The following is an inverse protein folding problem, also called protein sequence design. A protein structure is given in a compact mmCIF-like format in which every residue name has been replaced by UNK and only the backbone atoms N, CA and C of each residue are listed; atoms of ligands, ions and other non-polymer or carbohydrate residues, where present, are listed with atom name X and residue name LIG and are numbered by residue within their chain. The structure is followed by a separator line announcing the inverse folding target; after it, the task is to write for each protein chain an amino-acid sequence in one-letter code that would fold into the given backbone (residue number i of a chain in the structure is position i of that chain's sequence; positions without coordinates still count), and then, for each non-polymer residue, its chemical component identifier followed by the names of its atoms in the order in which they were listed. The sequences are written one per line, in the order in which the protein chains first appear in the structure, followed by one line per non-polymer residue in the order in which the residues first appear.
data_IF_177312097018
#
_entry.id   IF_177312097018
#
_cell.length_a   1.000
_cell.length_b   1.000
_cell.length_c   1.000
_cell.angle_alpha   90.00
_cell.angle_beta   90.00
_cell.angle_gamma   90.00
#
_symmetry.space_group_name_H-M   'P 1'
#
loop_
_entity.id
_entity.type
_entity.pdbx_description
1 polymer ?
#
# COMPACT_ATOMS: atom_id res chain seq x y z
N UNK A 1 17.82 7.73 46.57
CA UNK A 1 17.62 8.44 45.94
C UNK A 1 16.92 8.06 44.58
N UNK A 2 16.05 8.77 44.46
CA UNK A 2 15.48 8.55 42.80
C UNK A 2 15.96 8.99 41.68
N UNK A 3 15.96 7.89 40.84
CA UNK A 3 16.90 8.23 39.37
C UNK A 3 16.03 8.38 38.65
N UNK A 4 16.22 9.65 38.04
CA UNK A 4 15.61 10.46 37.24
C UNK A 4 15.58 9.72 35.53
N UNK A 5 14.54 9.56 35.00
CA UNK A 5 14.63 8.65 33.51
C UNK A 5 15.94 9.23 32.99
N UNK A 6 16.85 10.44 32.75
CA UNK A 6 17.02 11.09 32.06
C UNK A 6 19.05 10.97 32.67
N UNK A 7 19.11 10.90 33.74
CA UNK A 7 20.02 10.38 34.36
C UNK A 7 20.60 9.16 34.60
N UNK A 8 19.42 8.55 34.01
CA UNK A 8 19.45 6.83 34.13
C UNK A 8 19.82 6.56 32.81
N UNK A 9 19.45 7.09 32.25
CA UNK A 9 19.41 7.14 30.22
C UNK A 9 21.19 7.68 30.23
N UNK A 10 21.29 8.76 30.48
CA UNK A 10 23.22 9.37 30.58
C UNK A 10 23.83 8.13 31.21
N UNK A 11 23.62 8.23 32.19
CA UNK A 11 24.42 6.67 33.04
C UNK A 11 24.54 5.38 32.13
N UNK A 12 23.61 5.35 31.71
CA UNK A 12 23.77 3.70 30.86
C UNK A 12 24.29 3.88 29.78
N UNK A 13 24.09 5.35 28.82
CA UNK A 13 24.95 5.31 27.33
C UNK A 13 26.38 5.64 27.27
N UNK A 14 26.84 6.27 28.47
CA UNK A 14 27.92 6.03 28.93
C UNK A 14 28.97 4.82 28.95
N UNK A 15 28.23 3.81 30.09
CA UNK A 15 28.60 2.47 30.02
C UNK A 15 27.95 1.24 28.71
N UNK A 16 27.46 1.69 27.81
CA UNK A 16 27.50 0.76 26.78
C UNK A 16 28.72 1.43 25.78
N UNK A 17 28.80 2.92 25.57
CA UNK A 17 29.92 3.41 25.31
C UNK A 17 31.05 2.56 25.09
N UNK A 18 31.16 2.23 26.34
CA UNK A 18 32.67 1.77 26.52
C UNK A 18 33.09 0.27 26.00
N UNK A 19 31.83 -0.17 26.62
CA UNK A 19 31.58 -1.69 26.39
C UNK A 19 30.85 -2.04 24.67
N UNK A 20 30.91 -0.66 24.08
CA UNK A 20 30.50 -1.38 22.47
C UNK A 20 32.07 -0.59 21.57
N UNK A 21 32.64 0.33 22.28
CA UNK A 21 34.32 0.70 21.90
C UNK A 21 34.98 -0.45 22.23
N UNK A 22 35.07 -0.98 22.80
CA UNK A 22 36.16 -2.39 23.39
C UNK A 22 35.79 -3.74 22.51
N UNK A 23 34.37 -3.48 21.78
CA UNK A 23 33.62 -4.90 21.38
C UNK A 23 33.61 -5.05 19.51
N UNK A 24 33.57 -3.28 19.43
CA UNK A 24 33.76 -3.21 17.85
C UNK A 24 34.67 -3.53 17.19
N UNK A 25 36.20 -3.62 17.50
CA UNK A 25 37.56 -4.23 17.01
C UNK A 25 37.51 -5.68 16.86
N UNK A 26 36.76 -6.56 17.90
CA UNK A 26 36.47 -7.78 17.74
C UNK A 26 35.66 -8.42 16.62
N UNK A 27 34.19 -7.29 16.39
CA UNK A 27 32.94 -7.55 15.71
C UNK A 27 33.70 -7.30 14.23
N UNK A 28 34.14 -5.98 13.98
CA UNK A 28 34.76 -5.67 12.49
C UNK A 28 36.30 -6.84 12.41
N UNK A 29 37.06 -7.36 13.12
CA UNK A 29 37.76 -8.01 12.70
C UNK A 29 37.19 -9.63 11.99
N UNK A 30 36.15 -9.99 12.83
CA UNK A 30 34.98 -11.26 12.75
C UNK A 30 34.70 -11.06 10.88
N UNK A 31 34.47 -10.17 10.96
CA UNK A 31 33.79 -9.39 9.72
C UNK A 31 35.04 -9.38 8.66
N UNK A 32 35.86 -10.45 8.38
CA UNK A 32 37.22 -10.56 7.31
C UNK A 32 37.54 -9.02 6.85
N UNK A 33 37.85 -8.19 7.08
CA UNK A 33 38.31 -6.84 6.87
C UNK A 33 38.81 -7.26 4.91
N UNK A 34 38.87 -8.46 4.39
CA UNK A 34 39.52 -7.74 3.15
C UNK A 34 38.76 -8.04 2.17
N UNK A 35 37.40 -8.58 2.46
CA UNK A 35 36.58 -8.60 1.40
C UNK A 35 35.97 -6.64 1.49
N UNK A 36 36.47 -5.78 1.97
CA UNK A 36 35.72 -4.89 2.25
C UNK A 36 36.75 -3.68 1.73
N UNK A 37 38.26 -4.17 1.11
CA UNK A 37 39.09 -3.38 0.72
C UNK A 37 38.85 -3.60 -0.79
N UNK A 38 39.05 -2.40 -1.56
CA UNK A 38 38.49 -2.07 -2.75
C UNK A 38 37.99 -0.72 -2.95
N UNK A 39 38.02 -0.10 -4.28
CA UNK A 39 36.90 1.27 -4.93
C UNK A 39 35.76 0.47 -4.61
N UNK A 40 34.90 1.36 -3.49
CA UNK A 40 33.35 1.15 -3.60
C UNK A 40 32.55 1.77 -4.91
N UNK A 41 31.78 1.17 -5.70
CA UNK A 41 31.07 1.84 -6.39
C UNK A 41 29.58 2.09 -6.02
N UNK A 42 28.63 2.94 -6.52
CA UNK A 42 27.39 3.14 -5.94
C UNK A 42 26.68 3.16 -7.29
N UNK A 43 25.79 1.76 -7.03
CA UNK A 43 24.44 1.78 -8.51
C UNK A 43 23.19 2.17 -7.65
N UNK A 44 23.10 3.39 -8.95
CA UNK A 44 21.52 3.20 -8.53
C UNK A 44 20.42 2.55 -9.08
N UNK A 45 19.72 2.03 -8.34
CA UNK A 45 18.68 0.87 -8.46
C UNK A 45 17.44 1.18 -8.11
N UNK A 46 16.26 0.24 -8.24
CA UNK A 46 15.08 0.66 -7.03
C UNK A 46 14.91 -0.92 -6.55
N UNK A 47 14.23 -1.14 -5.59
CA UNK A 47 13.79 -2.02 -4.63
C UNK A 47 12.32 -2.58 -5.11
N UNK A 48 12.24 -3.80 -5.36
CA UNK A 48 11.48 -5.21 -6.01
C UNK A 48 10.56 -5.59 -4.50
N UNK A 49 11.20 -5.17 -3.70
CA UNK A 49 11.26 -6.03 -2.00
C UNK A 49 9.65 -6.14 -1.53
N UNK A 50 8.42 -5.03 -2.64
CA UNK A 50 6.95 -4.51 -2.82
C UNK A 50 6.78 -3.84 -3.72
N UNK A 51 5.15 -3.08 -3.74
CA UNK A 51 5.05 -2.42 -4.93
C UNK A 51 5.30 -0.66 -4.22
N UNK A 52 5.97 -0.12 -3.27
CA UNK A 52 6.48 0.73 -3.10
C UNK A 52 7.32 1.27 -4.18
N UNK A 53 8.29 0.48 -4.21
CA UNK A 53 9.46 0.21 -5.51
C UNK A 53 10.35 1.69 -5.14
N UNK A 54 11.26 1.59 -3.55
CA UNK A 54 11.85 2.48 -3.20
C UNK A 54 12.90 2.90 -3.93
N UNK A 55 13.74 4.18 -4.66
CA UNK A 55 14.51 4.18 -5.50
C UNK A 55 15.62 3.59 -4.30
N UNK A 56 17.06 2.89 -4.84
CA UNK A 56 17.79 2.52 -3.54
C UNK A 56 19.48 2.94 -4.72
N UNK A 57 19.92 2.44 -3.93
CA UNK A 57 21.87 2.96 -3.97
C UNK A 57 22.71 1.67 -3.59
N UNK A 58 23.03 0.82 -4.22
CA UNK A 58 23.80 0.01 -3.94
C UNK A 58 25.68 0.02 -3.73
N UNK A 59 25.61 -0.66 -2.66
CA UNK A 59 27.36 -0.49 -2.74
C UNK A 59 28.10 -1.90 -3.10
N UNK A 60 28.42 -1.82 -3.88
CA UNK A 60 29.59 -2.63 -4.83
C UNK A 60 31.17 -2.29 -4.41
N UNK A 61 31.76 -3.52 -3.66
CA UNK A 61 32.66 -3.62 -3.63
C UNK A 61 33.64 -5.02 -4.05
N UNK A 62 34.37 -5.20 -4.82
CA UNK A 62 35.30 -6.32 -5.94
C UNK A 62 33.63 -6.83 -6.22
N UNK A 63 33.12 -6.58 -6.84
CA UNK A 63 31.49 -7.07 -7.60
C UNK A 63 30.64 -7.73 -6.59
N UNK A 64 30.53 -7.67 -5.54
CA UNK A 64 29.59 -7.99 -4.45
C UNK A 64 29.47 -6.62 -3.91
N UNK A 65 28.08 -7.07 -4.25
CA UNK A 65 26.94 -5.91 -3.13
C UNK A 65 26.88 -5.90 -1.85
N UNK A 66 27.44 -5.31 -1.15
CA UNK A 66 27.65 -5.24 0.37
C UNK A 66 26.56 -4.17 0.81
N UNK A 67 26.07 -3.32 0.85
CA UNK A 67 24.87 -2.92 1.12
C UNK A 67 23.59 -2.24 0.43
N UNK A 68 22.66 -1.92 0.79
CA UNK A 68 21.85 -1.15 0.03
C UNK A 68 21.42 0.19 0.82
N UNK A 69 21.48 0.97 0.49
CA UNK A 69 20.78 2.42 1.08
C UNK A 69 19.88 3.11 0.29
N UNK A 70 19.36 3.80 0.88
CA UNK A 70 18.16 4.90 -0.01
C UNK A 70 18.64 5.99 -0.58
N UNK A 71 18.18 6.05 -2.11
CA UNK A 71 18.99 7.29 -2.91
C UNK A 71 18.43 8.63 -2.66
N UNK A 72 19.87 8.84 -2.20
CA UNK A 72 19.51 11.00 -1.78
C UNK A 72 19.29 11.69 -2.76
N UNK A 73 19.00 11.28 -4.31
CA UNK A 73 18.79 11.94 -5.14
C UNK A 73 17.37 11.66 -5.32
N UNK A 74 16.74 10.87 -4.90
CA UNK A 74 15.04 10.64 -4.92
C UNK A 74 14.48 11.80 -3.36
N UNK A 75 14.25 13.01 -4.08
CA UNK A 75 13.28 14.10 -2.94
C UNK A 75 12.36 13.26 -2.21
N UNK A 76 11.36 12.69 -3.17
CA UNK A 76 10.06 11.89 -2.75
C UNK A 76 10.22 11.27 -1.55
N UNK A 77 11.48 10.49 -1.42
CA UNK A 77 11.61 9.66 -0.37
C UNK A 77 12.82 9.81 0.58
N UNK A 78 13.41 10.90 0.66
CA UNK A 78 14.12 11.45 1.46
C UNK A 78 15.01 10.66 1.54
N UNK A 79 16.06 9.67 0.58
CA UNK A 79 16.70 9.03 0.79
C UNK A 79 16.67 7.78 1.33
N UNK A 80 15.32 7.30 2.04
CA UNK A 80 14.91 6.21 2.94
C UNK A 80 14.75 5.27 2.39
N UNK A 81 15.34 3.75 3.07
CA UNK A 81 15.09 2.86 2.42
C UNK A 81 14.55 1.94 3.90
N UNK A 82 13.31 1.12 3.70
CA UNK A 82 12.90 0.38 5.12
C UNK A 82 13.93 -0.86 4.97
N UNK A 83 13.82 -1.05 6.22
CA UNK A 83 14.95 -2.32 6.75
C UNK A 83 14.73 -3.49 5.89
N UNK A 84 13.71 -3.93 5.37
CA UNK A 84 13.62 -5.05 4.31
C UNK A 84 14.25 -4.55 2.74
N UNK A 85 13.57 -3.58 2.58
CA UNK A 85 14.89 -2.88 1.55
C UNK A 85 16.61 -3.34 1.57
N UNK A 86 17.08 -2.23 2.84
CA UNK A 86 18.00 -2.43 3.32
C UNK A 86 19.32 -4.04 3.65
N UNK A 87 17.91 -4.71 3.81
CA UNK A 87 18.64 -6.36 4.12
C UNK A 87 18.55 -6.94 2.72
N UNK A 88 17.90 -6.42 1.35
CA UNK A 88 17.83 -6.96 0.47
C UNK A 88 18.92 -7.65 -0.03
N UNK A 89 19.85 -7.18 0.52
CA UNK A 89 21.69 -7.65 -0.36
C UNK A 89 21.76 -8.45 0.23
N UNK A 90 21.48 -9.19 1.62
CA UNK A 90 21.56 -10.77 2.23
C UNK A 90 20.92 -11.74 1.24
N UNK A 91 19.83 -11.97 0.43
CA UNK A 91 18.51 -12.78 -0.17
C UNK A 91 19.54 -12.76 -1.12
N UNK A 92 21.00 -12.29 -2.31
CA UNK A 92 21.21 -12.19 -2.97
C UNK A 92 22.23 -13.38 -2.69
N UNK A 93 22.76 -13.16 -1.39
CA UNK A 93 24.04 -14.17 -1.45
C UNK A 93 23.85 -15.64 -0.37
N UNK A 94 22.44 -15.48 -0.44
CA UNK A 94 21.21 -16.53 0.66
C UNK A 94 21.87 -18.24 -0.21
N UNK A 95 22.65 -19.08 0.68
CA UNK A 95 22.59 -20.10 -0.09
C UNK A 95 20.97 -21.37 -0.71
N UNK A 96 20.21 -20.98 0.13
CA UNK A 96 19.13 -21.59 -0.34
C UNK A 96 18.34 -21.14 -1.34
N UNK A 97 19.21 -20.01 -1.86
CA UNK A 97 18.54 -18.90 -3.19
C UNK A 97 18.65 -20.22 -4.00
N UNK A 98 17.13 -20.13 -5.15
CA UNK A 98 16.98 -20.91 -6.46
C UNK A 98 17.75 -20.44 -7.33
N UNK A 99 18.93 -20.65 -7.90
CA UNK A 99 19.57 -19.57 -9.05
C UNK A 99 19.19 -20.81 -10.17
N UNK A 100 18.67 -21.69 -10.58
CA UNK A 100 18.16 -22.18 -11.77
C UNK A 100 16.78 -22.80 -11.68
N UNK A 101 16.18 -22.95 -13.15
CA UNK A 101 15.03 -23.73 -12.74
C UNK A 101 15.15 -25.63 -12.08
N UNK A 102 13.59 -25.14 -11.22
CA UNK A 102 13.54 -27.00 -10.47
C UNK A 102 12.48 -27.63 -11.19
N UNK A 103 13.05 -29.05 -11.72
CA UNK A 103 11.87 -29.71 -12.18
C UNK A 103 11.50 -30.55 -11.11
N UNK A 104 9.85 -30.69 -10.64
CA UNK A 104 9.63 -31.89 -9.79
C UNK A 104 10.07 -33.34 -10.48
N UNK A 105 10.89 -34.11 -9.45
CA UNK A 105 10.67 -35.52 -9.65
C UNK A 105 10.34 -36.10 -8.43
N UNK A 106 9.29 -37.90 -9.00
CA UNK A 106 8.91 -38.34 -7.86
C UNK A 106 7.27 -37.68 -7.66
N UNK A 107 6.41 -37.94 -6.52
CA UNK A 107 5.10 -37.63 -6.65
C UNK A 107 4.67 -36.50 -6.09
N UNK A 108 3.60 -35.59 -6.18
CA UNK A 108 3.27 -34.18 -6.07
C UNK A 108 3.15 -34.46 -4.23
N UNK A 109 3.86 -33.18 -3.50
CA UNK A 109 3.70 -33.10 -1.91
C UNK A 109 5.43 -34.06 -1.79
N UNK A 110 5.82 -34.61 -2.16
CA UNK A 110 7.36 -35.17 -1.77
C UNK A 110 8.01 -34.19 -1.69
N UNK A 111 8.27 -33.42 -2.24
CA UNK A 111 9.49 -32.17 -2.51
C UNK A 111 10.44 -32.45 -2.96
N UNK A 112 10.98 -33.78 -4.18
CA UNK A 112 11.90 -33.85 -4.72
C UNK A 112 12.17 -33.00 -6.14
N UNK A 113 12.99 -32.13 -6.04
CA UNK A 113 13.86 -31.84 -6.93
C UNK A 113 14.93 -31.58 -7.60
N UNK A 114 14.83 -31.55 -8.87
CA UNK A 114 15.79 -31.89 -10.12
C UNK A 114 16.55 -30.13 -10.66
N UNK A 115 17.72 -29.74 -10.49
CA UNK A 115 18.13 -28.47 -11.43
C UNK A 115 18.37 -29.21 -12.51
N UNK A 116 17.55 -28.19 -13.67
CA UNK A 116 17.62 -27.98 -14.93
C UNK A 116 17.59 -26.75 -15.97
N UNK A 117 18.07 -26.87 -16.72
CA UNK A 117 18.79 -26.28 -17.69
C UNK A 117 17.22 -25.03 -18.34
N UNK A 118 17.55 -23.99 -18.36
CA UNK A 118 16.37 -23.16 -18.99
C UNK A 118 16.05 -22.98 -20.21
N UNK A 119 16.47 -23.96 -21.13
CA UNK A 119 15.71 -24.23 -22.26
C UNK A 119 14.97 -25.59 -22.16
N UNK A 120 15.44 -26.07 -21.38
CA UNK A 120 14.57 -27.79 -20.93
C UNK A 120 13.12 -27.12 -19.78
N UNK A 121 13.12 -26.15 -19.02
CA UNK A 121 12.47 -25.32 -18.47
C UNK A 121 10.92 -24.97 -19.83
N UNK A 122 11.67 -24.18 -20.49
CA UNK A 122 10.61 -23.26 -21.14
C UNK A 122 10.36 -24.42 -22.52
N UNK A 123 11.25 -25.65 -22.94
CA UNK A 123 10.15 -26.90 -23.52
C UNK A 123 9.09 -27.44 -22.89
N UNK A 124 9.53 -27.86 -21.65
CA UNK A 124 8.34 -28.41 -21.15
C UNK A 124 7.33 -27.77 -20.78
N UNK A 125 7.74 -26.45 -20.67
CA UNK A 125 6.24 -25.28 -20.27
C UNK A 125 5.51 -25.62 -21.67
N UNK A 126 5.98 -25.10 -22.70
CA UNK A 126 5.78 -24.73 -24.12
C UNK A 126 4.54 -26.24 -24.59
N UNK A 127 5.82 -27.55 -24.48
CA UNK A 127 5.13 -28.61 -24.74
C UNK A 127 3.43 -28.76 -23.99
N UNK A 128 3.39 -28.60 -22.56
CA UNK A 128 2.29 -28.79 -21.50
C UNK A 128 1.32 -27.76 -21.93
N UNK A 129 1.89 -26.48 -22.21
CA UNK A 129 0.36 -25.50 -22.65
C UNK A 129 -0.29 -25.75 -23.83
N UNK A 130 0.49 -26.33 -24.70
CA UNK A 130 0.00 -26.95 -26.14
C UNK A 130 -0.52 -28.24 -26.13
N UNK A 131 -0.56 -28.35 -25.38
CA UNK A 131 -1.32 -29.98 -24.96
C UNK A 131 -2.61 -29.54 -24.66
N UNK A 132 -2.54 -28.62 -23.26
CA UNK A 132 -4.37 -28.09 -22.90
C UNK A 132 -4.61 -27.25 -23.69
N UNK A 133 -3.73 -26.68 -24.59
CA UNK A 133 -4.57 -25.91 -26.08
C UNK A 133 -5.28 -26.56 -26.82
N UNK A 134 -4.59 -27.35 -27.05
CA UNK A 134 -5.12 -28.87 -28.25
C UNK A 134 -6.51 -29.67 -27.60
N UNK A 135 -6.06 -29.80 -26.40
CA UNK A 135 -6.92 -30.91 -26.19
C UNK A 135 -8.46 -30.20 -25.50
N UNK A 136 -8.07 -29.21 -24.50
CA UNK A 136 -9.18 -28.74 -24.04
C UNK A 136 -9.39 -27.06 -23.99
N UNK A 137 -8.55 -26.39 -25.30
CA UNK A 137 -8.89 -25.04 -24.97
C UNK A 137 -8.19 -24.11 -24.37
N UNK A 138 -7.31 -22.99 -25.07
CA UNK A 138 -6.37 -21.98 -24.40
C UNK A 138 -7.18 -21.31 -22.97
N UNK A 139 -8.60 -21.03 -22.78
CA UNK A 139 -9.28 -20.73 -21.65
C UNK A 139 -9.45 -21.64 -20.73
N UNK A 140 -8.91 -22.55 -20.56
CA UNK A 140 -9.06 -23.45 -19.67
C UNK A 140 -7.80 -23.41 -18.62
N UNK A 141 -6.76 -22.14 -18.88
CA UNK A 141 -5.58 -22.20 -18.52
C UNK A 141 -5.70 -20.89 -17.71
N UNK A 142 -5.51 -20.80 -16.62
CA UNK A 142 -5.42 -19.24 -15.92
C UNK A 142 -3.79 -19.02 -15.68
N UNK A 143 -3.89 -17.56 -15.61
CA UNK A 143 -2.36 -17.33 -15.38
C UNK A 143 -2.57 -15.74 -13.97
N UNK A 144 -2.13 -16.32 -13.20
CA UNK A 144 -2.00 -15.42 -12.17
C UNK A 144 -0.42 -14.77 -11.68
N UNK A 145 -0.59 -13.65 -11.29
CA UNK A 145 0.41 -12.50 -10.65
C UNK A 145 0.36 -12.18 -9.62
N UNK A 146 1.09 -11.90 -8.95
CA UNK A 146 1.30 -10.13 -7.43
C UNK A 146 1.45 -9.50 -8.53
N UNK A 147 0.73 -7.99 -8.37
CA UNK A 147 0.96 -6.94 -8.52
C UNK A 147 2.83 -6.60 -8.97
N UNK A 148 3.25 -6.56 -9.98
CA UNK A 148 4.73 -6.18 -9.51
C UNK A 148 5.44 -5.77 -11.35
N UNK A 149 6.66 -5.37 -11.51
CA UNK A 149 7.72 -4.64 -12.36
C UNK A 149 7.06 -5.60 -13.68
N UNK A 150 7.26 -7.29 -13.48
CA UNK A 150 7.63 -8.28 -14.09
C UNK A 150 6.20 -9.16 -14.26
N UNK A 151 5.06 -8.54 -13.63
CA UNK A 151 3.73 -9.26 -13.51
C UNK A 151 2.76 -9.02 -15.29
N UNK A 152 3.27 -7.94 -15.78
CA UNK A 152 3.21 -7.37 -17.79
C UNK A 152 4.08 -8.44 -18.50
N UNK A 153 4.47 -9.15 -18.20
CA UNK A 153 5.21 -10.42 -19.41
C UNK A 153 4.30 -11.70 -19.02
N UNK A 154 4.04 -12.19 -17.88
CA UNK A 154 3.00 -13.09 -17.63
C UNK A 154 1.65 -12.65 -18.59
N UNK A 155 1.36 -11.31 -18.36
CA UNK A 155 -0.07 -10.89 -18.77
C UNK A 155 -0.14 -11.14 -20.50
N UNK A 156 0.64 -10.63 -21.18
CA UNK A 156 1.27 -10.95 -22.33
C UNK A 156 1.28 -12.04 -22.75
N UNK A 157 1.72 -12.95 -22.28
CA UNK A 157 1.78 -14.26 -22.39
C UNK A 157 0.32 -15.27 -22.56
N UNK A 158 -0.29 -14.83 -21.98
CA UNK A 158 -1.95 -15.69 -21.35
C UNK A 158 -2.67 -14.64 -22.41
N UNK A 159 -2.56 -13.45 -23.32
CA UNK A 159 -2.85 -12.57 -23.98
C UNK A 159 -2.77 -13.72 -25.28
N UNK A 160 -1.52 -13.58 -25.50
CA UNK A 160 -0.72 -14.38 -26.82
C UNK A 160 -1.13 -16.39 -26.83
N UNK A 161 -1.49 -16.54 -25.52
CA UNK A 161 -1.81 -17.71 -25.43
C UNK A 161 -2.90 -17.98 -26.14
N UNK A 162 -4.28 -16.99 -25.68
CA UNK A 162 -5.34 -16.77 -25.71
C UNK A 162 -6.04 -16.94 -24.82
N UNK A 163 -5.68 -16.95 -23.52
CA UNK A 163 -6.39 -17.04 -22.33
C UNK A 163 -6.86 -15.73 -21.46
N UNK A 164 -8.54 -15.51 -21.28
CA UNK A 164 -9.26 -14.85 -21.11
C UNK A 164 -8.81 -14.84 -19.39
N UNK A 165 -8.34 -15.71 -18.85
CA UNK A 165 -8.59 -15.75 -17.57
C UNK A 165 -7.18 -15.34 -16.50
N UNK A 166 -7.16 -14.22 -16.46
CA UNK A 166 -5.85 -13.55 -15.91
C UNK A 166 -6.45 -13.05 -14.42
N UNK A 167 -5.46 -13.36 -13.69
CA UNK A 167 -5.83 -13.02 -11.49
C UNK A 167 -4.66 -12.53 -11.46
N UNK A 168 -4.59 -11.06 -10.79
CA UNK A 168 -3.94 -10.19 -10.21
C UNK A 168 -4.04 -10.27 -8.64
N UNK A 169 -3.33 -9.98 -7.35
CA UNK A 169 -3.72 -9.17 -6.06
C UNK A 169 -4.33 -8.36 -6.14
N UNK A 170 -4.45 -7.40 -7.28
CA UNK A 170 -4.94 -6.00 -7.05
C UNK A 170 -6.76 -6.42 -7.74
N UNK A 171 -7.21 -7.47 -7.74
CA UNK A 171 -8.83 -7.22 -7.42
C UNK A 171 -9.23 -8.19 -6.15
N UNK A 172 -8.57 -8.06 -5.21
CA UNK A 172 -8.81 -8.43 -3.58
C UNK A 172 -8.05 -7.37 -3.01
N UNK A 173 -7.18 -6.56 -3.27
CA UNK A 173 -6.02 -5.92 -2.10
C UNK A 173 -6.66 -4.51 -1.83
N UNK A 174 -6.74 -3.80 -2.82
CA UNK A 174 -7.39 -2.19 -2.67
C UNK A 174 -8.69 -2.38 -3.71
N UNK A 175 -9.54 -3.39 -3.63
CA UNK A 175 -10.44 -3.16 -4.46
C UNK A 175 -11.76 -2.55 -3.72
N UNK A 176 -12.45 -2.26 -2.44
CA UNK A 176 -13.38 -1.28 -1.91
C UNK A 176 -12.36 0.02 -2.05
N UNK A 177 -11.05 -0.04 -1.84
CA UNK A 177 -10.58 1.77 -1.78
C UNK A 177 -11.02 2.09 -3.20
N UNK A 178 -10.27 1.45 -4.50
CA UNK A 178 -10.49 2.23 -5.38
C UNK A 178 -11.78 2.36 -6.14
N UNK A 179 -12.72 1.43 -5.52
CA UNK A 179 -13.90 1.53 -6.17
C UNK A 179 -14.64 2.88 -5.28
N UNK A 180 -14.31 2.85 -4.33
CA UNK A 180 -14.99 4.00 -3.59
C UNK A 180 -14.44 5.73 -4.06
N UNK A 181 -13.14 5.21 -4.13
CA UNK A 181 -12.83 6.49 -5.11
C UNK A 181 -12.87 7.29 -5.97
N UNK A 182 -13.40 6.01 -6.89
CA UNK A 182 -13.79 5.81 -8.16
C UNK A 182 -15.57 6.50 -8.64
N UNK A 183 -16.33 6.04 -7.43
CA UNK A 183 -17.37 6.56 -7.18
C UNK A 183 -17.81 7.72 -6.74
N UNK A 184 -16.54 8.34 -6.08
CA UNK A 184 -17.01 9.87 -5.28
C UNK A 184 -16.25 10.75 -6.31
N UNK A 185 -15.02 9.99 -7.15
CA UNK A 185 -14.10 11.47 -7.47
C UNK A 185 -14.02 10.87 -9.12
N UNK A 186 -14.56 9.94 -9.75
CA UNK A 186 -13.98 9.48 -10.95
C UNK A 186 -12.84 8.83 -11.24
N UNK A 187 -11.61 8.52 -10.40
CA UNK A 187 -10.49 8.35 -10.21
C UNK A 187 -9.46 7.80 -9.09
N UNK A 188 -8.72 7.94 -9.03
CA UNK A 188 -7.46 7.76 -7.76
C UNK A 188 -7.29 8.94 -7.46
N UNK A 189 -7.46 8.81 -5.93
CA UNK A 189 -7.14 9.69 -5.08
C UNK A 189 -5.41 9.63 -4.25
N UNK A 190 -4.89 11.07 -3.73
CA UNK A 190 -3.58 10.25 -3.34
C UNK A 190 -3.79 11.78 -1.95
N UNK A 191 -2.90 11.40 -1.73
CA UNK A 191 -2.94 12.43 -0.10
C UNK A 191 -1.53 12.85 0.07
N UNK A 192 -1.59 14.56 0.61
CA UNK A 192 -0.66 15.14 1.48
C UNK A 192 -0.63 15.39 2.45
N UNK A 193 -0.27 14.27 2.99
CA UNK A 193 0.27 13.72 4.39
C UNK A 193 1.56 15.09 4.79
N UNK A 194 1.91 14.91 4.64
CA UNK A 194 3.71 15.99 4.85
C UNK A 194 2.88 17.35 4.90
N UNK A 195 1.65 17.93 4.05
CA UNK A 195 1.72 19.43 4.84
C UNK A 195 0.01 19.31 5.38
N UNK A 196 0.18 18.17 5.91
CA UNK A 196 -1.61 18.13 7.02
C UNK A 196 -1.33 18.58 8.27
N UNK A 197 -1.79 19.37 8.94
CA UNK A 197 -1.68 20.09 10.29
C UNK A 197 -2.86 18.75 11.71
N UNK A 198 -3.89 18.08 10.59
CA UNK A 198 -4.62 17.77 11.65
C UNK A 198 -5.03 16.48 10.75
N UNK A 199 -4.13 15.01 11.02
CA UNK A 199 -4.54 13.40 10.50
C UNK A 199 -5.66 12.46 11.72
N UNK A 200 -6.78 12.28 11.14
CA UNK A 200 -7.38 11.46 11.64
C UNK A 200 -6.53 9.86 11.04
N UNK A 201 -6.80 9.07 11.23
CA UNK A 201 -6.22 7.98 10.69
C UNK A 201 -7.11 6.82 11.39
N UNK A 202 -7.82 5.88 10.30
CA UNK A 202 -8.43 4.98 10.49
C UNK A 202 -7.52 3.95 10.39
N UNK A 203 -6.91 3.21 10.96
CA UNK A 203 -5.95 1.64 11.02
C UNK A 203 -4.84 1.53 9.81
N UNK A 204 -4.37 3.17 9.32
CA UNK A 204 -3.45 3.01 8.50
C UNK A 204 -2.02 2.79 9.64
N UNK A 205 -1.58 1.91 9.51
CA UNK A 205 -0.40 1.74 10.20
C UNK A 205 0.86 1.99 9.57
N UNK A 206 1.51 3.55 9.38
CA UNK A 206 2.66 3.55 7.94
C UNK A 206 3.33 3.49 8.77
N UNK A 207 3.77 3.54 9.83
CA UNK A 207 5.37 3.18 10.52
C UNK A 207 5.86 1.73 10.44
N UNK A 208 5.07 0.85 10.62
CA UNK A 208 5.52 -0.27 10.12
C UNK A 208 4.81 -1.04 8.85
N UNK A 209 4.01 -0.13 7.98
CA UNK A 209 3.70 -0.64 6.60
C UNK A 209 4.87 -0.51 5.42
N UNK A 210 4.76 -0.59 4.31
CA UNK A 210 5.17 -0.87 3.29
C UNK A 210 5.28 0.07 2.44
N UNK A 211 4.47 1.58 2.39
CA UNK A 211 4.64 2.69 2.05
C UNK A 211 5.16 3.80 2.46
N UNK A 212 7.04 3.46 2.31
CA UNK A 212 7.94 4.44 2.52
C UNK A 212 7.68 6.38 2.49
N UNK A 213 7.02 6.17 1.19
CA UNK A 213 6.88 7.48 0.77
C UNK A 213 5.62 8.38 1.36
N UNK A 214 4.78 7.59 2.15
CA UNK A 214 3.61 8.40 2.77
C UNK A 214 3.84 8.19 3.99
N UNK A 215 5.21 7.12 4.72
CA UNK A 215 6.03 6.92 6.14
C UNK A 215 6.50 8.59 6.04
N UNK A 216 7.65 8.44 5.18
CA UNK A 216 7.89 9.93 5.12
C UNK A 216 7.19 11.31 5.54
N UNK A 217 6.10 11.05 5.04
CA UNK A 217 4.90 12.23 4.96
C UNK A 217 4.56 12.28 6.16
N UNK A 218 4.21 11.18 6.60
CA UNK A 218 3.35 11.16 8.55
C UNK A 218 4.82 11.28 8.89
N UNK A 219 5.49 11.66 9.00
CA UNK A 219 6.86 11.85 10.01
C UNK A 219 7.06 13.13 9.61
N UNK A 220 7.53 13.84 8.25
CA UNK A 220 7.24 15.43 8.28
C UNK A 220 6.14 16.23 8.81
N UNK A 221 5.31 15.53 8.91
CA UNK A 221 4.02 16.70 9.02
C UNK A 221 3.72 16.26 10.68
N UNK A 222 4.17 15.35 11.48
CA UNK A 222 4.51 15.32 13.09
C UNK A 222 5.56 15.74 13.69
N UNK A 223 6.94 15.45 13.15
CA UNK A 223 7.94 15.56 13.95
C UNK A 223 8.78 17.16 13.64
N UNK A 224 8.45 17.02 12.49
CA UNK A 224 9.00 18.63 11.63
C UNK A 224 7.73 20.15 11.78
N UNK A 225 6.58 19.64 11.71
CA UNK A 225 5.81 20.89 11.42
C UNK A 225 4.78 20.51 12.48
N UNK A 226 4.42 19.68 13.86
CA UNK A 226 3.52 19.38 14.66
C UNK A 226 2.30 19.21 14.02
N UNK A 227 2.04 18.47 13.66
CA UNK A 227 0.75 18.23 13.20
C UNK A 227 0.17 17.01 14.11
N UNK A 228 -1.20 17.09 14.53
CA UNK A 228 -1.78 16.12 15.63
C UNK A 228 -2.53 15.38 14.92
N UNK A 229 -1.78 13.73 15.13
CA UNK A 229 -2.69 12.54 14.85
C UNK A 229 -3.39 11.78 15.80
N UNK A 230 -4.59 11.99 15.66
CA UNK A 230 -5.38 10.57 16.38
C UNK A 230 -5.91 9.60 15.66
N UNK A 231 -5.46 8.80 16.06
CA UNK A 231 -5.37 6.90 15.79
C UNK A 231 -6.91 6.72 16.38
N UNK A 232 -7.72 5.35 15.13
CA UNK A 232 -8.87 4.74 15.75
C UNK A 232 -8.12 3.24 15.46
N UNK A 233 -7.99 2.60 15.91
CA UNK A 233 -7.11 1.22 15.88
C UNK A 233 -7.15 0.19 17.07
N UNK A 234 -7.58 -1.20 16.49
CA UNK A 234 -8.13 -1.47 17.58
C UNK A 234 -6.92 -2.20 18.48
N UNK A 235 -5.67 -2.10 17.78
CA UNK A 235 -4.07 -2.70 18.46
C UNK A 235 -3.14 -1.55 19.08
N UNK A 236 -2.99 -1.77 19.91
CA UNK A 236 -1.78 -0.57 20.24
C UNK A 236 -0.54 -0.41 19.29
N UNK A 237 -0.90 -0.19 17.76
CA UNK A 237 0.23 -0.54 17.22
C UNK A 237 1.54 0.81 17.27
N UNK A 238 2.87 0.61 16.07
CA UNK A 238 3.43 1.66 16.30
C UNK A 238 2.45 3.02 15.67
N UNK A 239 1.67 3.13 15.09
CA UNK A 239 1.18 4.04 14.38
C UNK A 239 0.45 5.12 15.84
N UNK A 240 -0.17 3.86 16.17
CA UNK A 240 -1.02 4.61 17.90
C UNK A 240 0.17 4.84 18.87
N UNK A 241 1.33 3.97 19.18
CA UNK A 241 1.83 4.91 19.84
C UNK A 241 2.63 6.10 19.34
N UNK A 242 2.93 6.28 18.34
CA UNK A 242 3.19 7.94 17.81
C UNK A 242 1.94 9.02 17.80
N UNK A 243 1.04 8.44 17.92
CA UNK A 243 -0.11 9.09 17.91
C UNK A 243 -0.18 10.35 19.19
N UNK A 244 -1.10 11.43 19.19
CA UNK A 244 -1.05 12.24 20.05
C UNK A 244 -2.26 12.16 20.95
N UNK A 245 -3.21 11.11 19.87
CA UNK A 245 -4.50 10.38 20.93
C UNK A 245 -4.61 8.84 20.21
N UNK A 246 -5.19 8.13 20.82
CA UNK A 246 -5.29 6.87 20.15
C UNK A 246 -6.60 6.18 21.28
N UNK A 247 -7.74 5.58 19.99
CA UNK A 247 -8.49 4.96 20.66
C UNK A 247 -8.88 3.40 20.11
N UNK A 248 -9.23 2.74 21.09
CA UNK A 248 -9.58 1.59 20.91
C UNK A 248 -10.57 0.54 20.27
N UNK A 249 -10.78 1.35 18.84
CA UNK A 249 -12.03 0.73 18.21
C UNK A 249 -12.56 -0.16 18.20
N UNK A 250 -13.69 -0.77 18.59
CA UNK A 250 -14.32 -1.56 17.65
C UNK A 250 -14.19 -2.49 17.37
N UNK A 251 -13.28 -3.59 16.83
CA UNK A 251 -12.92 -4.12 15.20
C UNK A 251 -14.36 -4.00 14.20
N UNK A 252 -14.26 -3.84 13.16
CA UNK A 252 -15.18 -3.73 12.27
C UNK A 252 -16.21 -2.57 12.42
N UNK A 253 -16.08 -1.80 13.75
CA UNK A 253 -17.10 -0.49 13.75
C UNK A 253 -16.35 0.87 12.61
N UNK A 254 -15.65 1.12 12.06
CA UNK A 254 -15.10 2.17 11.66
C UNK A 254 -15.70 3.11 11.13
N UNK A 255 -16.96 2.70 10.40
CA UNK A 255 -18.03 3.12 9.39
C UNK A 255 -19.11 3.83 10.56
N UNK A 256 -19.02 3.82 11.80
CA UNK A 256 -19.93 3.94 12.62
C UNK A 256 -19.40 5.71 13.43
N UNK A 257 -17.80 5.50 13.44
CA UNK A 257 -17.34 6.57 13.76
C UNK A 257 -17.30 7.65 12.63
N UNK A 258 -16.51 7.01 11.41
CA UNK A 258 -16.82 7.71 9.80
C UNK A 258 -17.80 8.63 9.83
N UNK A 259 -19.65 7.83 9.62
CA UNK A 259 -20.59 8.81 9.96
C UNK A 259 -20.71 10.16 11.11
N UNK A 260 -20.39 9.58 12.29
CA UNK A 260 -20.61 10.51 13.38
C UNK A 260 -20.10 11.60 12.90
N UNK A 261 -18.44 11.34 12.63
CA UNK A 261 -18.12 12.91 11.71
C UNK A 261 -18.62 13.29 10.88
N UNK A 262 -19.27 12.85 9.92
CA UNK A 262 -19.92 13.45 8.80
C UNK A 262 -20.97 14.27 9.47
N UNK A 263 -21.65 13.70 10.52
CA UNK A 263 -23.01 13.75 11.15
C UNK A 263 -22.78 15.29 11.75
N UNK A 264 -21.64 15.60 12.36
CA UNK A 264 -20.84 16.41 13.51
C UNK A 264 -20.76 17.74 12.41
N UNK A 265 -19.90 16.91 11.24
CA UNK A 265 -19.60 18.38 10.16
C UNK A 265 -20.77 19.21 9.83
N UNK A 266 -21.96 18.07 9.75
CA UNK A 266 -22.96 18.90 8.91
C UNK A 266 -24.06 19.52 10.27
N UNK A 267 -24.53 18.96 11.10
CA UNK A 267 -25.03 19.37 12.05
C UNK A 267 -24.76 20.54 13.08
N UNK A 268 -23.06 20.49 12.85
CA UNK A 268 -22.98 21.69 14.10
C UNK A 268 -22.43 22.93 13.17
N UNK A 269 -22.52 22.69 11.50
CA UNK A 269 -22.29 23.65 10.71
C UNK A 269 -20.81 23.95 9.96
N UNK A 270 -19.98 23.23 10.25
CA UNK A 270 -19.05 23.19 10.39
C UNK A 270 -18.22 22.86 8.61
N UNK A 271 -18.92 22.30 8.14
CA UNK A 271 -18.43 22.13 6.46
C UNK A 271 -18.39 23.14 5.68
N UNK A 272 -17.17 23.30 4.46
CA UNK A 272 -17.02 23.99 3.35
C UNK A 272 -18.06 24.70 2.54
N UNK A 273 -19.38 25.39 3.12
CA UNK A 273 -20.23 25.73 2.40
C UNK A 273 -20.02 25.80 0.69
N UNK A 274 -19.44 27.13 0.80
CA UNK A 274 -19.25 27.43 -0.29
C UNK A 274 -18.30 26.08 -1.61
N UNK A 275 -17.47 25.43 -0.96
CA UNK A 275 -16.95 23.95 -1.58
C UNK A 275 -18.21 22.72 -2.14
N UNK A 276 -18.80 22.77 -1.22
CA UNK A 276 -20.22 21.63 -0.97
C UNK A 276 -20.92 22.07 -2.31
N UNK A 277 -21.62 23.72 -2.14
CA UNK A 277 -22.45 24.25 -3.39
C UNK A 277 -21.96 24.01 -4.38
N UNK A 278 -20.41 24.43 -5.06
CA UNK A 278 -19.79 24.44 -6.33
C UNK A 278 -19.59 23.04 -6.79
N UNK A 279 -19.33 21.70 -5.75
CA UNK A 279 -18.32 21.07 -6.08
C UNK A 279 -19.08 19.26 -5.96
N UNK A 280 -20.07 19.29 -5.29
CA UNK A 280 -20.58 18.47 -4.43
C UNK A 280 -22.02 17.98 -5.10
N UNK A 281 -22.40 16.94 -6.13
CA UNK A 281 -23.87 16.56 -5.81
C UNK A 281 -24.41 15.69 -4.73
N UNK A 282 -25.53 16.04 -4.65
CA UNK A 282 -26.43 14.64 -3.93
C UNK A 282 -26.10 15.35 -2.08
N UNK A 283 -25.61 16.43 -2.04
CA UNK A 283 -25.44 16.49 -0.36
C UNK A 283 -26.40 16.60 0.33
N UNK A 284 -28.22 16.98 -0.08
CA UNK A 284 -28.89 17.09 0.74
C UNK A 284 -29.57 15.50 1.26
N UNK A 285 -29.83 15.02 0.07
CA UNK A 285 -29.84 13.27 0.19
C UNK A 285 -28.89 12.56 1.30
N UNK A 286 -27.69 13.16 1.38
CA UNK A 286 -26.75 12.72 2.11
C UNK A 286 -26.56 13.00 3.29
N UNK A 287 -27.10 14.52 3.50
CA UNK A 287 -27.43 14.88 5.15
C UNK A 287 -28.76 14.51 5.53
N UNK A 288 -29.69 14.04 4.99
CA UNK A 288 -30.63 13.83 5.30
C UNK A 288 -30.57 12.29 5.40
N UNK A 289 -29.86 11.56 5.16
CA UNK A 289 -29.45 9.98 5.65
C UNK A 289 -28.34 10.26 6.69
N UNK A 290 -27.21 10.88 6.90
CA UNK A 290 -26.48 11.19 7.96
C UNK A 290 -26.86 11.61 9.60
N UNK A 291 -28.14 11.97 9.14
CA UNK A 291 -28.42 12.73 10.32
C UNK A 291 -28.92 11.69 11.42
N UNK A 292 -29.30 10.38 10.89
CA UNK A 292 -29.26 9.44 12.12
C UNK A 292 -28.50 9.03 13.10
N UNK A 293 -26.73 9.32 12.34
CA UNK A 293 -25.82 8.55 13.00
C UNK A 293 -24.89 9.35 13.71
N UNK A 294 -26.09 9.64 14.86
CA UNK A 294 -25.02 10.44 15.86
C UNK A 294 -23.76 10.18 16.26
N UNK A 295 -22.86 10.95 17.24
CA UNK A 295 -22.13 10.76 18.05
C UNK A 295 -22.42 9.47 19.12
N UNK A 296 -23.28 9.81 20.14
CA UNK A 296 -23.81 8.74 20.64
C UNK A 296 -24.21 7.44 19.86
N UNK A 297 -24.91 7.51 18.79
CA UNK A 297 -24.99 5.98 18.18
C UNK A 297 -23.24 5.38 17.85
N UNK A 298 -22.63 6.29 17.56
CA UNK A 298 -21.19 5.76 17.35
C UNK A 298 -20.85 5.73 18.33
N UNK A 299 -20.50 5.92 19.59
CA UNK A 299 -20.01 5.21 20.92
C UNK A 299 -20.88 3.78 21.15
N UNK A 300 -22.13 3.51 21.02
CA UNK A 300 -22.69 2.77 21.52
C UNK A 300 -22.48 1.77 20.15
N UNK A 301 -21.93 1.38 19.56
CA UNK A 301 -21.47 0.80 18.52
C UNK A 301 -19.64 0.98 18.71
N UNK A 302 -19.29 1.22 18.58
CA UNK A 302 -17.72 1.56 18.68
C UNK A 302 -17.34 1.68 19.65
N UNK A 303 -17.52 1.63 20.92
CA UNK A 303 -16.97 2.05 22.52
C UNK A 303 -15.85 3.37 22.29
N UNK A 304 -16.34 4.27 21.23
CA UNK A 304 -15.36 5.22 21.35
C UNK A 304 -16.58 6.96 21.90
N UNK A 305 -15.91 7.45 22.63
CA UNK A 305 -16.94 8.20 23.36
C UNK A 305 -17.35 9.08 22.65
N UNK A 306 -18.58 9.55 22.68
CA UNK A 306 -19.46 10.57 22.03
C UNK A 306 -19.04 11.84 22.27
N UNK A 307 -18.46 12.17 23.11
CA UNK A 307 -17.86 13.68 23.30
C UNK A 307 -15.83 13.91 23.01
N UNK A 308 -15.57 12.89 22.28
CA UNK A 308 -14.32 13.01 22.09
C UNK A 308 -14.56 12.71 20.54
N UNK A 309 -15.46 12.14 19.77
CA UNK A 309 -16.00 12.44 17.86
C UNK A 309 -16.13 13.54 18.27
N UNK A 310 -16.93 14.61 19.01
CA UNK A 310 -17.50 15.45 18.77
C UNK A 310 -16.28 16.57 18.71
N UNK A 311 -15.21 16.34 20.21
CA UNK A 311 -14.18 17.44 19.69
C UNK A 311 -13.35 17.30 18.90
N UNK A 312 -12.77 15.83 18.10
CA UNK A 312 -12.02 15.44 17.12
C UNK A 312 -12.41 16.01 16.13
N UNK A 313 -13.55 16.10 15.90
CA UNK A 313 -14.50 16.35 14.64
C UNK A 313 -14.15 18.31 14.59
N UNK A 314 -14.65 19.05 15.53
CA UNK A 314 -14.34 20.49 15.83
C UNK A 314 -12.72 20.86 15.47
N UNK A 315 -11.99 20.16 15.91
CA UNK A 315 -10.38 19.99 15.75
C UNK A 315 -10.19 20.18 14.59
N UNK A 316 -10.71 18.93 13.67
CA UNK A 316 -10.42 19.08 12.33
C UNK A 316 -11.19 19.66 11.23
N UNK A 317 -12.25 19.97 11.80
CA UNK A 317 -12.97 21.14 10.88
C UNK A 317 -12.15 22.76 11.01
N UNK A 318 -11.56 23.05 11.98
CA UNK A 318 -10.88 24.08 12.57
C UNK A 318 -9.46 23.83 11.93
N UNK A 319 -8.37 22.70 11.59
CA UNK A 319 -7.55 22.64 10.84
C UNK A 319 -7.73 22.73 9.58
N UNK A 320 -9.04 22.59 8.77
CA UNK A 320 -9.50 22.63 7.82
C UNK A 320 -8.83 23.56 6.59
N UNK A 321 -8.63 23.36 5.38
CA UNK A 321 -8.55 22.91 4.53
C UNK A 321 -7.35 21.82 4.35
N UNK A 322 -6.22 22.19 5.88
CA UNK A 322 -5.24 21.32 5.97
C UNK A 322 -5.48 19.97 6.58
N UNK A 323 -6.43 19.48 6.82
CA UNK A 323 -6.54 18.46 7.54
C UNK A 323 -7.09 17.36 6.54
N UNK A 324 -6.96 16.01 7.02
CA UNK A 324 -6.75 14.39 6.51
C UNK A 324 -7.45 13.84 7.09
N UNK A 325 -8.90 13.03 6.79
CA UNK A 325 -9.09 11.60 7.08
C UNK A 325 -8.47 10.61 6.18
N UNK A 326 -7.49 10.14 6.91
CA UNK A 326 -6.93 8.92 6.77
C UNK A 326 -7.24 7.29 6.57
N UNK A 327 -6.79 6.97 5.72
CA UNK A 327 -7.41 5.50 5.98
C UNK A 327 -6.42 4.15 5.40
N UNK A 328 -5.93 3.60 6.35
CA UNK A 328 -5.11 1.56 5.31
C UNK A 328 -6.29 0.89 4.42
N UNK A 329 -5.58 0.32 3.54
CA UNK A 329 -5.88 -0.87 2.90
C UNK A 329 -7.00 -1.67 3.43
N UNK A 330 -6.79 -1.82 4.49
CA UNK A 330 -7.07 -3.10 5.33
C UNK A 330 -7.44 -2.56 6.54
N UNK A 331 -7.88 -1.65 7.13
CA UNK A 331 -9.13 -0.86 7.77
C UNK A 331 -10.01 -1.48 8.20
N UNK A 332 -10.61 -2.18 7.70
CA UNK A 332 -11.88 -3.15 7.97
C UNK A 332 -12.33 -4.33 6.84
N UNK A 333 -12.03 -5.12 7.27
CA UNK A 333 -12.44 -6.49 5.96
C UNK A 333 -13.74 -6.70 6.31
N UNK A 334 -14.90 -6.19 6.28
CA UNK A 334 -16.20 -6.13 6.53
C UNK A 334 -17.23 -5.84 5.46
N UNK A 335 -18.56 -6.49 5.15
CA UNK A 335 -19.50 -5.72 4.31
C UNK A 335 -19.71 -4.15 3.92
N UNK A 336 -19.60 -3.80 5.21
CA UNK A 336 -19.71 -2.36 5.18
C UNK A 336 -18.27 -1.68 4.62
N UNK A 337 -17.61 -2.38 3.94
CA UNK A 337 -16.03 -1.83 4.09
C UNK A 337 -16.06 -0.50 2.24
N UNK A 338 -16.86 -0.44 1.49
CA UNK A 338 -17.16 0.01 0.55
C UNK A 338 -17.56 1.58 1.27
N UNK A 339 -18.81 1.15 2.28
CA UNK A 339 -19.72 2.39 2.56
C UNK A 339 -18.67 2.75 3.66
N UNK A 340 -18.23 2.36 4.00
CA UNK A 340 -17.20 2.84 5.60
C UNK A 340 -16.31 3.86 4.65
N UNK A 341 -15.79 3.67 3.54
CA UNK A 341 -14.48 4.41 2.69
C UNK A 341 -15.48 5.56 2.15
N UNK A 342 -16.51 5.56 1.50
CA UNK A 342 -17.30 6.61 1.11
C UNK A 342 -17.24 7.98 2.39
N UNK A 343 -17.70 7.27 3.80
CA UNK A 343 -18.04 8.06 4.67
C UNK A 343 -16.62 8.98 4.93
N UNK A 344 -15.50 7.90 5.14
CA UNK A 344 -14.33 8.77 5.13
C UNK A 344 -13.78 9.54 4.17
N UNK A 345 -14.33 9.35 3.07
CA UNK A 345 -13.90 10.38 1.68
C UNK A 345 -15.01 11.49 2.21
N UNK A 346 -16.08 11.52 2.37
CA UNK A 346 -17.03 11.93 2.58
C UNK A 346 -16.73 13.23 3.86
N UNK A 347 -16.33 13.07 4.74
CA UNK A 347 -15.19 13.93 5.89
C UNK A 347 -14.46 14.64 5.33
N UNK A 348 -13.60 14.61 4.39
CA UNK A 348 -12.77 15.32 3.75
C UNK A 348 -13.32 16.07 2.48
N UNK A 349 -14.38 15.39 1.67
CA UNK A 349 -15.00 16.34 1.15
C UNK A 349 -15.80 17.96 1.76
N UNK A 350 -16.74 17.24 3.25
CA UNK A 350 -17.00 18.34 3.84
C UNK A 350 -16.20 19.35 4.23
N UNK A 351 -15.12 19.17 4.43
CA UNK A 351 -14.12 20.28 4.66
C UNK A 351 -13.21 20.82 3.61
N UNK A 352 -13.80 20.47 2.40
CA UNK A 352 -12.84 21.01 1.08
C UNK A 352 -11.20 21.11 0.76
N UNK A 353 -11.22 20.16 1.64
CA UNK A 353 -9.65 19.35 1.10
C UNK A 353 -9.29 19.06 0.29
N UNK A 354 -10.02 18.92 -0.67
CA UNK A 354 -9.84 18.24 -2.28
C UNK A 354 -8.96 19.24 -3.01
N UNK A 355 -7.59 18.76 -3.49
CA UNK A 355 -7.17 19.68 -4.30
C UNK A 355 -6.25 20.85 -3.51
N UNK A 356 -6.41 20.69 -2.46
CA UNK A 356 -5.62 21.65 -1.73
C UNK A 356 -4.34 21.35 -0.38
N UNK A 357 -3.61 22.00 -0.05
CA UNK A 357 -2.22 21.38 0.59
C UNK A 357 -2.73 20.75 1.52
N UNK A 358 -2.44 19.71 2.20
CA UNK A 358 -2.24 18.68 3.51
C UNK A 358 -3.72 18.38 3.16
N UNK A 359 -4.34 18.00 2.18
CA UNK A 359 -5.35 17.07 1.84
C UNK A 359 -4.99 16.25 0.62
N UNK A 360 -6.57 16.17 -0.22
CA UNK A 360 -6.33 14.88 -1.20
C UNK A 360 -6.13 15.68 -2.38
N UNK A 361 -5.70 14.75 -3.28
CA UNK A 361 -5.31 15.31 -4.69
C UNK A 361 -5.58 14.09 -5.81
N UNK A 362 -6.57 14.62 -6.69
CA UNK A 362 -6.25 13.62 -7.98
C UNK A 362 -4.97 12.69 -8.55
N UNK A 363 -4.96 11.92 -8.84
CA UNK A 363 -3.53 10.91 -9.57
C UNK A 363 -3.55 11.61 -10.69
N UNK A 364 -2.38 12.35 -10.61
CA UNK A 364 -1.81 12.56 -12.30
C UNK A 364 -1.48 11.15 -12.36
N UNK A 365 -2.17 11.01 -14.39
CA UNK A 365 -1.17 9.92 -14.58
C UNK A 365 0.24 10.18 -15.22
N UNK A 366 0.88 9.13 -14.65
CA UNK A 366 2.19 9.40 -14.84
C UNK A 366 2.50 9.45 -16.14
N UNK A 367 3.37 10.75 -17.26
CA UNK A 367 3.47 10.64 -18.01
C UNK A 367 4.24 8.63 -18.98
N UNK A 368 3.55 8.38 -19.91
CA UNK A 368 4.75 7.59 -20.99
C UNK A 368 5.35 6.44 -20.35
N UNK A 369 6.04 6.66 -19.65
CA UNK A 369 7.17 5.86 -18.98
C UNK A 369 6.61 4.50 -18.61
N UNK A 370 5.30 3.87 -19.11
CA UNK A 370 5.03 2.76 -19.05
C UNK A 370 4.22 2.56 -20.60
N UNK A 371 4.76 2.90 -21.42
CA UNK A 371 4.75 2.24 -22.51
C UNK A 371 5.95 1.47 -23.02
N UNK A 372 5.65 0.54 -22.13
CA UNK A 372 6.67 -0.69 -22.25
C UNK A 372 6.88 -1.67 -23.50
N UNK A 373 8.23 -1.38 -24.61
CA UNK A 373 7.93 -2.11 -25.56
C UNK A 373 7.46 -3.35 -26.15
N UNK A 374 6.23 -3.78 -25.51
CA UNK A 374 5.82 -4.73 -25.37
C UNK A 374 4.62 -4.47 -26.39
N UNK A 375 4.26 -3.17 -26.91
CA UNK A 375 3.46 -2.98 -27.99
C UNK A 375 4.66 -3.27 -29.61
N UNK A 376 5.99 -3.56 -29.44
CA UNK A 376 6.48 -3.22 -30.32
C UNK A 376 6.80 -5.05 -30.05
N UNK A 377 6.68 -6.02 -28.99
CA UNK A 377 6.80 -7.34 -29.46
C UNK A 377 5.68 -8.42 -29.27
N UNK A 378 4.77 -7.58 -28.75
CA UNK A 378 3.36 -8.09 -29.10
C UNK A 378 2.78 -8.46 -30.24
N UNK A 379 3.15 -7.39 -31.52
CA UNK A 379 2.90 -7.52 -32.95
C UNK A 379 3.30 -9.23 -33.37
N UNK A 380 4.34 -9.13 -33.30
CA UNK A 380 4.95 -10.33 -33.54
C UNK A 380 4.46 -11.87 -32.90
N UNK A 381 3.64 -11.71 -31.96
CA UNK A 381 2.86 -12.77 -31.51
C UNK A 381 1.40 -12.61 -31.61
N UNK A 382 1.01 -14.05 -32.76
CA UNK A 382 -0.43 -14.02 -33.06
C UNK A 382 -1.55 -13.42 -32.84
N UNK A 383 -2.25 -12.44 -32.86
CA UNK A 383 -3.79 -12.09 -32.52
C UNK A 383 -3.94 -13.32 -31.74
N UNK A 384 -4.02 -13.38 -30.26
CA UNK A 384 -4.94 -14.52 -29.85
C UNK A 384 -6.38 -13.90 -30.01
N UNK A 385 -6.97 -15.36 -30.65
CA UNK A 385 -8.80 -14.78 -30.93
C UNK A 385 -9.20 -14.78 -29.52
N UNK A 386 -9.42 -14.05 -28.65
CA UNK A 386 -10.08 -13.28 -27.38
C UNK A 386 -11.28 -12.96 -27.83
N UNK A 387 -11.28 -12.48 -28.88
CA UNK A 387 -12.62 -12.21 -29.38
C UNK A 387 -13.45 -12.87 -29.83
N UNK A 388 -14.67 -13.30 -29.49
CA UNK A 388 -15.58 -14.51 -28.94
C UNK A 388 -15.38 -15.51 -27.93
N UNK A 389 -14.46 -15.47 -26.92
CA UNK A 389 -14.82 -15.97 -25.64
C UNK A 389 -15.57 -15.63 -25.04
N UNK A 390 -16.80 -16.81 -24.14
CA UNK A 390 -17.56 -16.91 -23.63
C UNK A 390 -16.69 -15.55 -22.24
N UNK A 391 -17.26 -14.52 -21.68
CA UNK A 391 -17.04 -14.24 -20.53
C UNK A 391 -17.84 -15.25 -19.68
N UNK A 392 -17.34 -14.81 -18.48
CA UNK A 392 -17.63 -15.95 -16.89
C UNK A 392 -18.77 -14.80 -16.87
N UNK A 393 -19.98 -14.98 -17.41
CA UNK A 393 -20.69 -13.54 -16.65
C UNK A 393 -21.07 -14.29 -15.36
N UNK A 394 -20.20 -14.12 -14.12
CA UNK A 394 -20.43 -14.13 -13.10
C UNK A 394 -20.50 -13.09 -12.39
N UNK A 395 -21.94 -12.87 -11.86
CA UNK A 395 -22.67 -11.48 -11.46
C UNK A 395 -21.66 -11.69 -9.58
N UNK A 396 -21.30 -10.67 -9.66
CA UNK A 396 -20.71 -10.59 -8.04
C UNK A 396 -21.55 -10.37 -7.09
N UNK A 397 -22.19 -10.60 -6.02
CA UNK A 397 -22.83 -10.69 -4.90
C UNK A 397 -22.85 -9.62 -4.54
N UNK A 398 -21.91 -9.31 -4.19
CA UNK A 398 -21.01 -7.62 -3.66
C UNK A 398 -21.19 -6.88 -4.39
N UNK A 399 -21.90 -6.61 -5.24
CA UNK A 399 -21.73 -5.04 -6.14
C UNK A 399 -23.45 -4.17 -6.16
N UNK A 400 -22.86 -3.29 -5.84
CA UNK A 400 -23.96 -1.92 -5.62
C UNK A 400 -24.44 -1.46 -7.20
N UNK A 401 -23.21 -1.81 -8.50
CA UNK A 401 -23.16 -1.07 -9.56
C UNK A 401 -22.15 -2.41 -10.61
N UNK A 402 -22.62 -2.91 -11.53
CA UNK A 402 -21.71 -3.87 -11.72
C UNK A 402 -20.84 -2.72 -12.94
N UNK A 403 -21.19 -1.73 -13.37
CA UNK A 403 -20.21 -0.76 -14.12
C UNK A 403 -19.18 -0.78 -13.16
N UNK A 404 -18.88 -0.51 -11.65
CA UNK A 404 -17.58 -0.21 -11.74
C UNK A 404 -16.79 -1.56 -10.76
N UNK A 405 -17.65 -2.91 -11.14
CA UNK A 405 -16.60 -4.31 -10.77
C UNK A 405 -16.10 -4.07 -12.02
N UNK A 406 -16.23 -3.80 -13.75
CA UNK A 406 -15.79 -4.37 -14.69
C UNK A 406 -14.92 -3.34 -15.33
N UNK A 407 -14.78 -1.95 -14.28
CA UNK A 407 -13.57 -1.13 -15.11
C UNK A 407 -12.51 -1.04 -14.23
N UNK A 408 -12.37 -2.11 -12.67
CA UNK A 408 -11.09 -1.70 -12.15
C UNK A 408 -10.04 -2.95 -12.53
N UNK A 409 -10.80 -3.73 -12.41
CA UNK A 409 -9.78 -5.07 -13.04
C UNK A 409 -9.15 -4.77 -14.56
N UNK A 410 -8.34 -4.36 -15.22
CA UNK A 410 -7.29 -4.51 -15.94
C UNK A 410 -6.65 -5.90 -16.31
N UNK A 411 -7.26 -6.58 -15.60
CA UNK A 411 -6.81 -8.01 -15.54
C UNK A 411 -7.91 -8.78 -14.41
N UNK A 412 -8.76 -8.49 -14.15
CA UNK A 412 -9.50 -9.26 -13.01
C UNK A 412 -10.50 -10.13 -14.16
N UNK A 413 -10.77 -10.97 -13.28
CA UNK A 413 -12.27 -11.69 -14.01
C UNK A 413 -13.40 -11.08 -14.85
N UNK A 414 -13.29 -11.40 -15.93
CA UNK A 414 -14.32 -11.19 -16.77
C UNK A 414 -15.19 -11.93 -17.18
#
# INVERSE_FOLDING_TARGET
MKLDRRTFIKGAGAGTATCALASLPCYLAALGHSELQGSAESIASICEMCSTRCPISARVVNGKNVSILGNKNAKSFGGAVCARGGAGHSQLYDKQRIVKPLKRVGERGEGNWQEIEWDEAYSIIAKNLNKIKTEHGAETVAFSSKSGSLSGHLFHLAKAFGSPNTFTHASTCPGSYVIAAKAMFGGKIKRDLSNSKYIINFGHNLYEGINMSETRGMMNAQMEKGAKLVVFEPRFSIVADKADEWYAIKPGTDVAVALAICHTLIADDLYDKAFVAQYVSGFDEFAKEVKAYTPEWAESVSDVPAEDIRRITHEYAAAAPHALVDFGHRSSFTTEEFEMRRALYAANVLVGNIERKGGLYFGKKASSYNKFAGDKVAPTLAKPGVDGMPKIDAKRIDMVDEQYALTWSSGGIY
#
